data_IF_197315215478
#
_entry.id   IF_197315215478
#
_cell.length_a   1.000
_cell.length_b   1.000
_cell.length_c   1.000
_cell.angle_alpha   90.00
_cell.angle_beta   90.00
_cell.angle_gamma   90.00
#
_symmetry.space_group_name_H-M   'P 1'
#
loop_
_entity.id
_entity.type
_entity.pdbx_description
1 polymer ?
#
# COMPACT_ATOMS: atom_id res chain seq x y z
N UNK A 1 -23.82 -2.17 -97.90
CA UNK A 1 -22.77 -3.35 -97.91
C UNK A 1 -23.00 -3.00 -96.58
N UNK A 2 -23.28 -3.87 -95.57
CA UNK A 2 -23.75 -4.92 -95.21
C UNK A 2 -23.43 -5.42 -94.44
N UNK A 3 -23.35 -5.40 -93.06
CA UNK A 3 -22.26 -6.25 -92.15
C UNK A 3 -23.45 -6.27 -90.82
N UNK A 4 -24.40 -7.03 -90.37
CA UNK A 4 -25.00 -7.71 -89.66
C UNK A 4 -24.41 -7.77 -87.92
N UNK A 5 -25.18 -7.03 -87.28
CA UNK A 5 -24.67 -7.31 -85.53
C UNK A 5 -25.67 -8.63 -85.13
N UNK A 6 -24.70 -9.29 -84.21
CA UNK A 6 -25.52 -9.79 -83.32
C UNK A 6 -25.36 -9.40 -81.91
N UNK A 7 -26.54 -8.77 -81.81
CA UNK A 7 -26.80 -8.82 -79.94
C UNK A 7 -26.83 -10.32 -79.22
N UNK A 8 -26.10 -10.28 -78.83
CA UNK A 8 -26.06 -11.65 -77.45
C UNK A 8 -26.68 -10.97 -76.64
N UNK A 9 -27.53 -11.16 -75.37
CA UNK A 9 -28.16 -11.02 -74.32
C UNK A 9 -27.17 -11.43 -73.41
N UNK A 10 -26.40 -10.48 -72.62
CA UNK A 10 -26.53 -11.08 -71.30
C UNK A 10 -27.18 -11.59 -70.29
N UNK A 11 -26.66 -12.98 -69.96
CA UNK A 11 -27.19 -13.74 -69.11
C UNK A 11 -26.96 -13.16 -67.83
N UNK A 12 -27.65 -12.20 -66.95
CA UNK A 12 -27.21 -12.34 -65.23
C UNK A 12 -27.78 -13.75 -64.34
N UNK A 13 -26.41 -14.44 -64.88
CA UNK A 13 -26.39 -15.31 -63.70
C UNK A 13 -26.54 -14.50 -61.94
N UNK A 14 -27.99 -15.17 -61.74
CA UNK A 14 -28.00 -14.57 -60.40
C UNK A 14 -27.41 -14.96 -59.77
N UNK A 15 -26.23 -14.33 -59.06
CA UNK A 15 -25.59 -14.46 -58.12
C UNK A 15 -26.47 -14.38 -56.34
N UNK A 16 -27.34 -15.80 -56.29
CA UNK A 16 -28.21 -15.74 -54.75
C UNK A 16 -26.81 -16.28 -53.61
N UNK A 17 -26.24 -14.93 -52.98
CA UNK A 17 -25.52 -15.06 -51.84
C UNK A 17 -26.43 -16.45 -50.57
N UNK A 18 -26.00 -17.36 -50.65
CA UNK A 18 -26.50 -18.03 -49.54
C UNK A 18 -26.33 -17.75 -48.24
N UNK A 19 -27.14 -16.93 -47.76
CA UNK A 19 -27.09 -16.67 -46.29
C UNK A 19 -26.88 -17.86 -45.62
N UNK A 20 -25.50 -18.22 -45.20
CA UNK A 20 -25.77 -19.23 -44.40
C UNK A 20 -25.97 -18.47 -42.98
N UNK A 21 -27.05 -18.87 -42.54
CA UNK A 21 -27.19 -19.00 -41.69
C UNK A 21 -26.28 -19.86 -40.11
N UNK A 22 -25.27 -18.20 -39.67
CA UNK A 22 -24.47 -18.64 -38.79
C UNK A 22 -25.78 -18.92 -37.78
N UNK A 23 -25.91 -20.31 -37.65
CA UNK A 23 -26.34 -20.74 -36.50
C UNK A 23 -25.91 -20.04 -34.84
N UNK A 24 -26.71 -19.31 -34.23
CA UNK A 24 -26.22 -19.10 -32.94
C UNK A 24 -25.27 -20.27 -32.82
N UNK A 25 -23.69 -20.21 -32.85
CA UNK A 25 -22.82 -20.45 -31.59
C UNK A 25 -23.41 -19.94 -30.56
N UNK A 26 -24.07 -20.25 -29.64
CA UNK A 26 -24.27 -20.36 -28.13
C UNK A 26 -23.10 -20.61 -27.94
N UNK A 27 -21.72 -20.22 -27.26
CA UNK A 27 -20.42 -20.25 -26.76
C UNK A 27 -20.71 -21.26 -25.61
N UNK A 28 -21.00 -22.66 -25.80
CA UNK A 28 -21.39 -23.80 -25.33
C UNK A 28 -19.85 -23.88 -24.23
N UNK A 29 -19.89 -23.04 -23.43
CA UNK A 29 -18.13 -23.72 -22.60
C UNK A 29 -18.30 -25.08 -22.39
N UNK A 30 -16.94 -25.07 -23.60
CA UNK A 30 -16.25 -26.87 -23.35
C UNK A 30 -16.07 -27.19 -21.96
N UNK A 31 -16.75 -27.95 -21.93
CA UNK A 31 -16.25 -29.08 -20.25
C UNK A 31 -14.63 -28.75 -19.69
N UNK A 32 -14.16 -28.99 -21.27
CA UNK A 32 -12.68 -28.95 -21.10
C UNK A 32 -12.26 -27.47 -20.67
N UNK A 33 -12.89 -26.63 -21.26
CA UNK A 33 -12.72 -24.69 -20.90
C UNK A 33 -13.35 -24.42 -19.36
N UNK A 34 -13.78 -25.43 -18.81
CA UNK A 34 -15.07 -25.16 -17.38
C UNK A 34 -13.86 -25.54 -16.40
N UNK A 35 -13.03 -26.97 -16.50
CA UNK A 35 -12.42 -27.75 -16.47
C UNK A 35 -10.62 -26.47 -15.83
N UNK A 36 -10.61 -26.21 -16.91
CA UNK A 36 -9.38 -25.24 -17.25
C UNK A 36 -9.28 -24.21 -16.39
N UNK A 37 -10.58 -23.77 -16.70
CA UNK A 37 -11.21 -22.35 -16.18
C UNK A 37 -11.36 -22.16 -14.24
N UNK A 38 -11.29 -23.81 -13.98
CA UNK A 38 -11.72 -23.96 -12.32
C UNK A 38 -10.42 -24.50 -11.98
N UNK A 39 -9.26 -24.85 -12.87
CA UNK A 39 -8.19 -25.17 -12.13
C UNK A 39 -7.25 -23.93 -12.02
N UNK A 40 -7.62 -23.10 -12.85
CA UNK A 40 -6.79 -21.84 -13.08
C UNK A 40 -7.15 -20.93 -11.71
N UNK A 41 -8.68 -20.74 -11.65
CA UNK A 41 -9.22 -20.14 -10.53
C UNK A 41 -8.53 -20.63 -8.84
N UNK A 42 -8.53 -21.50 -9.49
CA UNK A 42 -8.52 -23.08 -7.66
C UNK A 42 -6.81 -22.17 -7.50
N UNK A 43 -6.01 -22.30 -8.36
CA UNK A 43 -4.43 -21.99 -8.48
C UNK A 43 -4.00 -20.67 -7.90
N UNK A 44 -4.69 -19.87 -8.63
CA UNK A 44 -4.56 -18.24 -8.15
C UNK A 44 -5.31 -18.12 -6.66
N UNK A 45 -6.50 -18.82 -6.21
CA UNK A 45 -7.16 -18.40 -5.29
C UNK A 45 -6.02 -19.28 -3.99
N UNK A 46 -5.45 -20.15 -4.22
CA UNK A 46 -4.44 -21.20 -3.26
C UNK A 46 -3.03 -20.36 -3.39
N UNK A 47 -2.58 -19.26 -4.28
CA UNK A 47 -1.40 -18.29 -4.19
C UNK A 47 -2.29 -17.54 -3.34
N UNK A 48 -2.91 -16.61 -3.59
CA UNK A 48 -3.24 -15.34 -2.81
C UNK A 48 -3.56 -15.56 -1.25
N UNK A 49 -4.24 -16.96 -0.79
CA UNK A 49 -4.16 -17.52 0.02
C UNK A 49 -3.25 -17.79 0.79
N UNK A 50 -1.81 -18.31 0.18
CA UNK A 50 -0.77 -18.91 0.79
C UNK A 50 0.20 -17.32 1.30
N UNK A 51 0.42 -16.47 -0.10
CA UNK A 51 1.01 -15.17 0.11
C UNK A 51 0.25 -14.21 1.18
N UNK A 52 -1.15 -14.62 1.23
CA UNK A 52 -1.99 -13.75 2.78
C UNK A 52 -1.43 -14.86 3.86
N UNK A 53 -1.33 -16.20 4.13
CA UNK A 53 -0.76 -16.44 5.45
C UNK A 53 0.19 -16.23 5.76
N UNK A 54 1.76 -15.86 4.36
CA UNK A 54 2.97 -15.82 4.86
C UNK A 54 2.63 -14.31 5.48
N UNK A 55 2.19 -13.42 5.21
CA UNK A 55 2.12 -12.00 5.68
C UNK A 55 1.29 -12.04 7.02
N UNK A 56 0.37 -12.75 6.81
CA UNK A 56 0.07 -12.69 8.38
C UNK A 56 0.91 -13.50 9.67
N UNK A 57 1.38 -14.13 9.04
CA UNK A 57 2.79 -15.04 9.96
C UNK A 57 3.82 -14.01 10.28
N UNK A 58 4.06 -12.86 9.74
CA UNK A 58 4.79 -11.71 10.22
C UNK A 58 4.29 -10.43 10.86
N UNK A 59 3.94 -10.80 12.09
CA UNK A 59 3.39 -9.56 12.71
C UNK A 59 4.99 -9.30 13.16
N UNK A 60 5.06 -8.20 12.90
CA UNK A 60 6.39 -7.11 13.73
C UNK A 60 5.73 -6.47 15.23
N UNK A 61 7.06 -7.40 15.59
CA UNK A 61 6.43 -7.24 17.30
C UNK A 61 6.44 -5.37 17.89
N UNK A 62 5.63 -5.05 18.76
CA UNK A 62 5.65 -4.04 18.98
C UNK A 62 7.38 -3.32 19.06
N UNK A 63 7.53 -2.18 18.92
CA UNK A 63 8.78 -1.42 19.11
C UNK A 63 9.49 -1.60 20.64
N UNK A 64 10.01 -2.22 21.43
CA UNK A 64 10.63 -1.82 22.04
C UNK A 64 11.95 -0.47 22.48
N UNK A 65 12.61 -0.27 23.99
CA UNK A 65 13.66 0.87 23.87
C UNK A 65 14.72 0.54 22.73
N UNK A 66 15.52 -0.91 22.75
CA UNK A 66 16.27 -1.37 22.32
C UNK A 66 16.71 -1.44 20.65
N UNK A 67 15.32 -1.82 20.13
CA UNK A 67 14.85 -1.76 18.73
C UNK A 67 14.40 -0.49 18.38
N UNK A 68 14.13 0.41 19.12
CA UNK A 68 13.55 1.73 18.76
C UNK A 68 14.71 2.80 18.40
N UNK A 69 15.80 2.38 19.66
CA UNK A 69 17.08 2.97 19.52
C UNK A 69 18.28 2.75 18.56
N UNK A 70 17.90 1.35 18.19
CA UNK A 70 18.85 0.53 16.97
C UNK A 70 18.02 1.15 15.62
N UNK A 71 17.08 0.93 15.50
CA UNK A 71 16.51 1.83 14.25
C UNK A 71 16.57 3.03 14.07
N UNK A 72 16.57 4.12 15.03
CA UNK A 72 16.91 5.17 14.42
C UNK A 72 18.43 5.68 14.66
N UNK A 73 19.23 5.23 15.21
CA UNK A 73 20.57 5.07 14.98
C UNK A 73 21.27 5.08 13.57
N UNK A 74 20.45 3.37 13.10
CA UNK A 74 20.84 3.24 11.71
C UNK A 74 19.96 4.19 10.62
N UNK A 75 19.43 5.08 10.87
CA UNK A 75 18.41 6.04 10.15
C UNK A 75 19.00 7.13 10.37
N UNK A 76 19.70 7.73 11.41
CA UNK A 76 19.80 8.93 11.98
C UNK A 76 21.14 9.16 12.79
N UNK A 77 22.74 8.18 11.90
CA UNK A 77 23.52 8.17 12.38
C UNK A 77 24.68 8.74 13.11
N UNK A 78 24.27 10.27 12.72
CA UNK A 78 24.57 11.90 13.16
C UNK A 78 23.85 12.80 14.32
N UNK A 79 22.71 11.88 14.35
CA UNK A 79 21.92 12.37 15.25
C UNK A 79 21.81 11.89 16.98
N UNK A 80 22.82 12.22 18.05
CA UNK A 80 22.66 11.84 18.93
C UNK A 80 21.19 11.95 19.99
N UNK A 81 20.80 10.85 20.13
CA UNK A 81 19.51 10.87 20.90
C UNK A 81 19.79 11.36 22.21
N UNK A 82 18.99 12.00 22.51
CA UNK A 82 19.04 12.92 23.73
C UNK A 82 18.13 12.21 24.59
N UNK A 83 16.54 11.90 24.23
CA UNK A 83 15.59 11.50 25.08
C UNK A 83 14.67 11.20 24.17
N UNK A 84 14.08 9.49 24.54
CA UNK A 84 13.56 8.83 23.90
C UNK A 84 11.26 7.95 24.27
N UNK A 85 10.68 8.69 23.57
CA UNK A 85 9.46 8.22 23.93
C UNK A 85 8.84 7.21 22.82
N UNK A 86 8.10 6.09 23.25
CA UNK A 86 7.51 5.34 22.82
C UNK A 86 6.05 4.78 22.51
N UNK A 87 5.43 5.14 21.47
CA UNK A 87 4.02 4.73 21.52
C UNK A 87 3.19 3.98 22.41
N UNK A 88 2.30 3.72 23.11
CA UNK A 88 1.59 2.89 24.11
C UNK A 88 1.76 0.93 23.58
N UNK A 89 1.03 1.00 21.90
CA UNK A 89 1.22 -0.03 21.58
C UNK A 89 2.33 -0.36 20.73
N UNK A 90 3.89 0.36 20.87
CA UNK A 90 4.90 0.22 20.78
C UNK A 90 5.01 -0.04 18.78
N UNK A 91 3.89 0.87 18.08
CA UNK A 91 3.31 1.42 16.64
C UNK A 91 4.54 2.33 16.15
N UNK A 92 4.96 3.28 17.34
CA UNK A 92 5.80 4.09 16.96
C UNK A 92 6.90 4.88 17.96
N UNK A 93 8.17 5.72 17.41
CA UNK A 93 8.63 6.34 18.40
C UNK A 93 8.59 7.43 18.05
N UNK A 94 8.78 8.63 18.94
CA UNK A 94 9.53 10.23 19.06
C UNK A 94 11.21 10.36 20.00
N UNK A 95 11.90 10.52 19.36
CA UNK A 95 13.16 10.80 19.82
C UNK A 95 13.55 12.29 19.51
N UNK A 96 14.21 13.07 20.93
CA UNK A 96 14.73 14.31 21.00
C UNK A 96 16.61 14.14 19.85
N UNK A 97 16.86 14.78 19.72
CA UNK A 97 17.99 15.46 18.92
C UNK A 97 18.34 16.79 18.39
N UNK A 98 19.22 17.31 19.83
CA UNK A 98 19.15 18.29 19.83
C UNK A 98 17.53 19.36 19.98
N UNK A 99 17.23 20.12 18.88
CA UNK A 99 16.36 20.88 17.95
C UNK A 99 15.33 20.39 16.97
N UNK A 100 15.79 18.98 17.28
CA UNK A 100 15.01 18.26 16.08
C UNK A 100 14.22 16.51 16.64
N UNK A 101 12.84 16.47 16.21
CA UNK A 101 12.46 15.22 16.47
C UNK A 101 12.96 14.22 15.57
N UNK A 102 13.56 13.52 15.72
CA UNK A 102 13.42 11.86 15.07
C UNK A 102 12.13 10.88 15.00
N UNK A 103 11.25 10.89 14.16
CA UNK A 103 10.18 9.99 14.30
C UNK A 103 10.15 8.60 13.20
N UNK A 104 9.67 7.38 13.83
CA UNK A 104 9.48 6.46 13.74
C UNK A 104 8.24 6.08 13.52
N UNK A 105 7.61 5.58 12.74
CA UNK A 105 6.58 4.68 12.66
C UNK A 105 6.01 3.58 12.17
N UNK A 106 5.26 2.81 12.14
CA UNK A 106 5.37 1.25 11.58
C UNK A 106 4.19 2.05 10.34
N UNK A 107 4.36 1.43 9.15
CA UNK A 107 3.51 1.89 8.08
C UNK A 107 3.81 0.17 6.84
N UNK A 108 2.47 -0.63 7.22
CA UNK A 108 2.73 -2.02 6.61
C UNK A 108 3.24 -2.53 7.19
N UNK A 109 4.48 -3.01 6.69
CA UNK A 109 5.26 -4.35 7.25
C UNK A 109 6.15 -3.67 7.64
N UNK A 110 6.98 -2.54 7.47
CA UNK A 110 7.99 -1.80 7.88
C UNK A 110 7.49 -0.41 8.81
N UNK A 111 8.87 0.09 9.03
CA UNK A 111 8.93 1.32 9.56
C UNK A 111 9.53 2.48 8.61
N UNK A 112 8.69 3.72 8.72
CA UNK A 112 9.36 5.21 8.33
C UNK A 112 9.70 6.19 9.03
N UNK A 113 11.00 6.33 8.79
CA UNK A 113 11.91 7.63 9.68
C UNK A 113 11.51 8.94 9.10
N UNK A 114 11.16 9.47 10.10
CA UNK A 114 11.33 11.55 9.65
C UNK A 114 11.80 12.09 9.93
N UNK A 115 12.25 12.97 10.05
CA UNK A 115 12.71 14.17 11.07
C UNK A 115 11.77 15.43 10.73
N UNK A 116 11.62 16.59 12.15
CA UNK A 116 11.01 17.26 11.95
C UNK A 116 11.42 18.59 12.78
N UNK A 117 11.46 19.50 12.68
CA UNK A 117 11.77 20.64 13.89
C UNK A 117 11.13 20.39 15.09
N UNK A 118 12.03 20.58 16.36
CA UNK A 118 11.25 20.16 17.55
C UNK A 118 9.95 20.84 17.79
N UNK A 119 10.17 22.41 17.62
CA UNK A 119 9.21 23.10 17.92
C UNK A 119 7.61 22.63 17.35
N UNK A 120 7.80 21.98 15.98
CA UNK A 120 6.48 21.27 15.80
C UNK A 120 6.31 19.86 15.70
N UNK A 121 6.90 19.27 16.56
CA UNK A 121 6.81 18.14 16.99
C UNK A 121 6.31 18.48 18.84
N UNK A 122 6.19 19.71 19.58
CA UNK A 122 5.75 20.21 20.23
C UNK A 122 4.29 20.33 19.97
N UNK A 123 3.80 21.18 18.81
CA UNK A 123 2.92 21.71 18.28
C UNK A 123 1.64 20.71 17.57
N UNK A 124 2.30 19.46 18.62
CA UNK A 124 1.42 18.47 17.68
C UNK A 124 0.25 18.46 18.36
N UNK A 125 -0.74 17.70 17.50
CA UNK A 125 -2.19 17.78 18.16
C UNK A 125 -2.33 16.35 19.05
N UNK A 126 -2.56 16.26 20.42
CA UNK A 126 -2.69 15.50 21.23
C UNK A 126 -4.37 15.56 21.47
N UNK A 127 -5.04 14.64 20.85
CA UNK A 127 -6.38 14.28 21.18
C UNK A 127 -7.34 12.55 21.49
N UNK A 128 -7.82 12.47 21.94
CA UNK A 128 -8.36 10.76 22.28
C UNK A 128 -7.42 9.74 22.39
N UNK A 129 -6.73 10.34 23.21
CA UNK A 129 -5.35 9.23 23.99
C UNK A 129 -4.17 9.36 22.50
N UNK A 130 -4.07 10.18 21.44
CA UNK A 130 -3.48 10.12 20.33
C UNK A 130 -2.60 11.33 19.96
N UNK A 131 -1.45 11.19 19.57
CA UNK A 131 -0.63 12.01 19.18
C UNK A 131 -0.70 12.24 17.28
N UNK A 132 -1.39 13.26 17.14
CA UNK A 132 -1.10 13.05 15.46
C UNK A 132 0.28 14.41 14.97
N UNK A 133 1.41 13.69 14.38
CA UNK A 133 2.66 14.56 13.77
C UNK A 133 2.26 14.46 11.91
N UNK A 134 2.31 15.98 12.08
CA UNK A 134 2.16 16.37 10.21
C UNK A 134 3.49 16.49 10.03
N UNK A 135 3.83 15.45 8.87
CA UNK A 135 4.98 15.47 8.29
C UNK A 135 4.40 14.99 6.69
N UNK A 136 5.58 15.97 5.67
CA UNK A 136 5.41 15.91 4.47
C UNK A 136 4.92 14.45 3.83
N UNK A 137 5.15 13.66 4.58
CA UNK A 137 4.85 12.30 3.98
C UNK A 137 3.65 11.54 4.59
N UNK A 138 3.45 12.31 5.26
CA UNK A 138 1.69 11.59 6.38
C UNK A 138 1.78 12.22 7.87
N UNK A 139 0.76 11.94 8.51
CA UNK A 139 0.17 12.23 9.56
C UNK A 139 0.38 11.24 10.64
N UNK A 140 1.48 10.65 11.01
CA UNK A 140 1.35 8.92 11.95
C UNK A 140 0.54 9.68 12.89
N UNK A 141 -0.13 8.77 13.66
CA UNK A 141 -0.90 8.76 14.70
C UNK A 141 -0.19 7.74 15.61
N UNK A 142 0.02 8.13 17.15
CA UNK A 142 0.76 7.40 17.85
C UNK A 142 0.00 7.61 18.91
N UNK A 143 -0.10 6.25 20.09
CA UNK A 143 -1.22 6.31 21.17
C UNK A 143 -0.24 6.55 21.96
N UNK A 144 -0.70 7.85 22.72
CA UNK A 144 -0.05 8.23 24.27
C UNK A 144 -0.36 7.35 25.17
N UNK A 145 0.95 7.21 26.14
CA UNK A 145 0.71 6.30 27.44
C UNK A 145 0.08 6.83 28.39
N UNK A 146 0.38 7.60 28.49
CA UNK A 146 -0.63 9.12 29.42
C UNK A 146 -1.46 10.06 28.78
N UNK A 147 -1.61 10.15 27.81
CA UNK A 147 -2.60 10.91 27.46
C UNK A 147 -2.23 12.42 27.34
N UNK A 148 -0.95 12.34 27.51
CA UNK A 148 -0.35 14.15 27.75
C UNK A 148 0.76 14.17 26.88
N UNK A 149 1.26 15.03 26.31
CA UNK A 149 1.79 15.42 25.07
C UNK A 149 2.43 16.80 25.47
N UNK A 150 4.01 17.38 25.58
CA UNK A 150 4.73 16.55 25.53
C UNK A 150 4.85 15.60 26.56
N UNK A 151 5.10 14.02 26.62
CA UNK A 151 5.89 13.63 27.74
C UNK A 151 7.18 13.99 29.14
N UNK A 152 6.93 13.75 30.02
CA UNK A 152 7.27 14.30 30.93
C UNK A 152 9.55 13.80 30.66
N UNK A 153 9.80 12.99 29.87
CA UNK A 153 10.78 12.80 29.21
C UNK A 153 11.50 13.96 28.65
N UNK A 154 10.69 14.54 27.85
CA UNK A 154 10.68 15.86 26.78
C UNK A 154 10.86 17.04 28.11
N UNK A 155 10.63 16.86 29.13
CA UNK A 155 10.01 18.47 29.63
C UNK A 155 10.92 18.49 30.72
N UNK A 156 11.67 17.25 31.55
CA UNK A 156 12.71 17.09 31.98
C UNK A 156 14.84 17.60 31.94
N UNK A 157 14.36 17.76 30.78
CA UNK A 157 15.70 18.05 30.47
C UNK A 157 16.13 19.90 29.77
N UNK A 158 14.67 20.59 29.61
CA UNK A 158 14.57 22.10 29.04
C UNK A 158 15.19 23.15 30.58
N UNK A 159 15.49 22.82 31.48
CA UNK A 159 15.76 23.02 33.09
C UNK A 159 16.92 22.45 33.26
N UNK A 160 17.54 21.85 32.43
CA UNK A 160 19.10 22.00 33.19
C UNK A 160 20.14 22.33 32.21
N UNK A 161 19.68 23.72 31.48
CA UNK A 161 21.04 24.57 30.86
C UNK A 161 20.78 26.22 31.36
#
# INVERSE_FOLDING_TARGET
>A
MGGPNPTSPLTLDAYSPTLKENGEEGVGLDKAMIIQLLGSATAVTLLVGLAAWARIARAMPPLDAGGALALLTDEFPDDPIEALWIAADGAGVVARSADRALVLWRKGDGYVARDLPWAQALCATAANGRLTLKSADGSPRLVLKDGAWPPPEFTSQEFAA
#
